data_IF_415422491831
#
_entry.id   IF_415422491831
#
_cell.length_a   1.000
_cell.length_b   1.000
_cell.length_c   1.000
_cell.angle_alpha   90.00
_cell.angle_beta   90.00
_cell.angle_gamma   90.00
#
_symmetry.space_group_name_H-M   'P 1'
#
loop_
_entity.id
_entity.type
_entity.pdbx_description
1 polymer ?
#
# COMPACT_ATOMS: atom_id res chain seq x y z
N UNK A 1 26.62 -18.22 -16.52
CA UNK A 1 25.78 -18.81 -15.25
C UNK A 1 25.12 -17.73 -14.04
N UNK A 2 26.39 -16.59 -13.79
CA UNK A 2 26.33 -15.56 -13.27
C UNK A 2 24.79 -14.86 -13.19
N UNK A 3 24.89 -14.54 -14.61
CA UNK A 3 23.13 -13.55 -14.85
C UNK A 3 22.14 -14.28 -14.24
N UNK A 4 21.81 -14.98 -14.51
CA UNK A 4 20.69 -16.15 -14.28
C UNK A 4 20.63 -16.50 -12.98
N UNK A 5 21.29 -16.24 -11.57
CA UNK A 5 21.27 -16.24 -10.19
C UNK A 5 20.73 -14.92 -9.71
N UNK A 6 21.71 -14.04 -10.65
CA UNK A 6 20.68 -12.70 -10.42
C UNK A 6 19.54 -12.23 -10.32
N UNK A 7 19.08 -12.40 -11.55
CA UNK A 7 17.84 -12.52 -11.79
C UNK A 7 16.80 -12.79 -11.20
N UNK A 8 16.92 -14.35 -10.81
CA UNK A 8 15.84 -14.73 -9.91
C UNK A 8 16.33 -14.32 -8.29
N UNK A 9 17.17 -14.16 -8.11
CA UNK A 9 17.81 -13.25 -6.62
C UNK A 9 16.51 -12.33 -6.58
N UNK A 10 16.80 -11.36 -7.42
CA UNK A 10 16.14 -10.07 -7.90
C UNK A 10 14.75 -10.23 -7.96
N UNK A 11 14.13 -10.98 -8.89
CA UNK A 11 12.67 -11.86 -8.89
C UNK A 11 11.76 -12.10 -7.56
N UNK A 12 12.98 -13.00 -6.81
CA UNK A 12 12.30 -13.28 -5.21
C UNK A 12 11.96 -11.94 -4.36
N UNK A 13 13.09 -10.97 -4.09
CA UNK A 13 13.01 -9.98 -3.45
C UNK A 13 12.09 -9.22 -3.51
N UNK A 14 11.81 -8.61 -4.92
CA UNK A 14 10.68 -8.18 -5.32
C UNK A 14 9.24 -8.93 -4.76
N UNK A 15 9.19 -10.00 -5.16
CA UNK A 15 8.28 -10.86 -4.66
C UNK A 15 7.80 -11.01 -3.29
N UNK A 16 8.88 -11.28 -2.27
CA UNK A 16 8.92 -10.79 -0.70
C UNK A 16 8.02 -9.94 -0.10
N UNK A 17 9.06 -8.63 -1.46
CA UNK A 17 8.53 -7.23 -0.74
C UNK A 17 7.39 -6.80 -1.23
N UNK A 18 6.45 -7.36 -2.40
CA UNK A 18 5.11 -6.97 -2.96
C UNK A 18 4.26 -7.60 -1.99
N UNK A 19 4.24 -9.16 -1.39
CA UNK A 19 3.73 -9.89 -0.53
C UNK A 19 3.75 -9.08 0.70
N UNK A 20 4.73 -8.62 1.40
CA UNK A 20 5.18 -7.43 2.74
C UNK A 20 3.99 -6.04 2.68
N UNK A 21 3.64 -5.66 1.31
CA UNK A 21 2.82 -4.75 0.86
C UNK A 21 1.84 -4.87 0.94
N UNK A 22 1.75 -5.95 0.72
CA UNK A 22 -0.40 -6.28 0.78
C UNK A 22 -0.85 -6.11 2.44
N UNK A 23 0.03 -6.25 3.62
CA UNK A 23 0.01 -6.08 4.82
C UNK A 23 0.22 -5.25 5.17
N UNK A 24 1.07 -4.28 4.74
CA UNK A 24 1.62 -3.35 5.58
C UNK A 24 0.66 -1.80 4.63
N UNK A 25 0.34 -2.04 3.87
CA UNK A 25 -0.17 -0.85 3.20
C UNK A 25 -2.01 -0.85 3.87
N UNK A 26 -2.84 -2.03 3.97
CA UNK A 26 -3.67 -1.30 4.81
C UNK A 26 -3.48 -1.58 6.40
N UNK A 27 -2.87 -2.12 6.60
CA UNK A 27 -2.07 -1.65 8.11
C UNK A 27 -2.02 -0.14 8.52
N UNK A 28 -1.43 0.23 7.52
CA UNK A 28 -1.07 1.47 7.59
C UNK A 28 -2.41 2.62 7.41
N UNK A 29 -2.94 2.08 6.70
CA UNK A 29 -4.25 2.79 6.25
C UNK A 29 -5.17 3.26 7.40
N UNK A 30 -5.16 1.83 7.66
CA UNK A 30 -6.41 1.79 9.07
C UNK A 30 -5.75 3.04 10.24
N UNK A 31 -4.53 2.57 10.50
CA UNK A 31 -3.95 3.76 11.17
C UNK A 31 -4.29 4.84 11.26
N UNK A 32 -3.92 5.46 10.20
CA UNK A 32 -4.02 6.92 9.30
C UNK A 32 -5.61 7.25 9.26
N UNK A 33 -6.44 6.20 8.94
CA UNK A 33 -7.89 6.17 9.27
C UNK A 33 -8.63 6.27 10.55
N UNK A 34 -8.23 5.61 11.75
CA UNK A 34 -8.26 5.96 13.05
C UNK A 34 -7.75 6.91 13.48
N UNK A 35 -6.60 7.63 13.51
CA UNK A 35 -6.27 8.78 13.74
C UNK A 35 -7.03 9.98 13.16
N UNK A 36 -7.48 10.12 11.68
CA UNK A 36 -8.01 11.30 11.46
C UNK A 36 -9.85 11.14 12.06
N UNK A 37 -9.72 9.65 12.51
CA UNK A 37 -11.37 9.46 13.43
C UNK A 37 -11.47 10.33 14.70
N UNK A 38 -10.28 10.29 15.29
CA UNK A 38 -10.22 10.74 16.87
C UNK A 38 -9.88 11.74 16.56
N UNK A 39 -9.59 12.46 15.57
CA UNK A 39 -9.17 14.31 15.46
C UNK A 39 -10.90 14.67 14.95
N UNK A 40 -11.49 13.82 14.23
CA UNK A 40 -12.53 14.41 13.84
C UNK A 40 -13.62 14.50 14.54
N UNK A 41 -13.60 14.16 16.06
CA UNK A 41 -14.16 13.84 17.35
C UNK A 41 -13.88 15.03 17.86
N UNK A 42 -12.68 15.60 18.14
CA UNK A 42 -12.55 16.68 18.80
C UNK A 42 -12.36 17.64 18.02
N UNK A 43 -12.55 18.09 16.77
CA UNK A 43 -12.41 19.03 15.93
C UNK A 43 -14.07 19.88 15.57
N UNK A 44 -13.51 21.39 14.97
CA UNK A 44 -14.62 21.87 14.56
C UNK A 44 -15.11 21.85 13.84
N UNK A 45 -16.59 22.18 13.24
CA UNK A 45 -17.30 21.90 12.14
C UNK A 45 -15.90 22.16 10.75
N UNK A 46 -15.61 23.56 10.96
CA UNK A 46 -14.48 23.56 9.71
C UNK A 46 -13.67 22.79 9.28
N UNK A 47 -13.09 22.22 10.34
CA UNK A 47 -11.79 20.74 10.35
C UNK A 47 -12.55 19.32 10.01
N UNK A 48 -13.51 19.56 10.29
CA UNK A 48 -14.37 17.85 10.16
C UNK A 48 -14.33 17.80 8.60
N UNK A 49 -14.88 18.63 7.88
CA UNK A 49 -14.65 18.47 6.45
C UNK A 49 -13.04 18.03 5.65
N UNK A 50 -11.86 18.54 6.54
CA UNK A 50 -10.70 18.42 6.18
C UNK A 50 -10.65 16.94 6.75
N UNK A 51 -10.98 16.40 7.55
CA UNK A 51 -10.74 15.13 8.37
C UNK A 51 -11.49 13.83 7.32
N UNK A 52 -12.43 14.25 7.01
CA UNK A 52 -13.15 13.31 6.33
C UNK A 52 -12.84 13.74 4.70
N UNK A 53 -12.17 14.61 4.06
CA UNK A 53 -11.87 14.77 2.80
C UNK A 53 -10.33 13.59 3.21
N UNK A 54 -9.63 13.72 4.21
CA UNK A 54 -8.65 12.31 4.35
C UNK A 54 -8.46 11.24 3.98
N UNK A 55 -9.47 10.95 5.33
CA UNK A 55 -9.85 9.90 5.06
C UNK A 55 -10.23 9.00 3.72
N UNK A 56 -10.92 10.03 3.03
CA UNK A 56 -11.45 9.64 1.48
C UNK A 56 -10.04 9.48 0.79
N UNK A 57 -9.35 10.22 0.96
CA UNK A 57 -8.13 10.34 0.17
C UNK A 57 -7.12 9.12 0.62
N UNK A 58 -7.12 8.57 1.53
CA UNK A 58 -6.37 7.62 2.46
C UNK A 58 -6.77 6.21 1.98
N UNK A 59 -8.47 6.01 1.75
CA UNK A 59 -9.11 4.85 1.18
C UNK A 59 -9.02 4.76 -0.66
N UNK A 60 -8.65 6.11 -1.14
CA UNK A 60 -8.58 6.04 -2.71
C UNK A 60 -6.89 5.57 -2.62
N UNK A 61 -6.01 6.46 -1.66
CA UNK A 61 -4.33 5.89 -2.09
C UNK A 61 -4.32 4.29 -1.75
N UNK A 62 -4.85 3.61 -0.98
CA UNK A 62 -5.06 2.78 -0.27
C UNK A 62 -5.63 1.52 -1.82
N UNK A 63 -6.09 1.50 -2.20
CA UNK A 63 -6.72 1.21 -3.47
C UNK A 63 -6.17 1.13 -4.78
N UNK A 64 -5.31 2.32 -4.96
CA UNK A 64 -4.05 2.64 -5.92
C UNK A 64 -2.81 1.84 -5.74
N UNK A 65 -2.44 2.15 -4.58
CA UNK A 65 -1.07 1.39 -3.79
C UNK A 65 -1.69 -0.35 -4.13
N UNK A 66 -2.64 -0.68 -3.69
CA UNK A 66 -2.92 -2.13 -3.89
C UNK A 66 -2.80 -2.79 -5.21
N UNK A 67 -3.62 -1.86 -6.18
CA UNK A 67 -3.62 -1.93 -7.74
C UNK A 67 -2.08 -2.31 -8.34
N UNK A 68 -1.35 -0.54 -8.04
CA UNK A 68 0.05 -0.72 -8.58
C UNK A 68 0.83 -2.01 -7.82
N UNK A 69 0.74 -2.73 -6.55
CA UNK A 69 1.00 -4.01 -6.10
C UNK A 69 1.05 -5.28 -7.06
N UNK A 70 -0.65 -4.91 -7.10
CA UNK A 70 -0.95 -6.24 -7.87
C UNK A 70 -0.89 -6.41 -9.56
N UNK A 71 -0.31 -5.52 -9.89
CA UNK A 71 0.86 -5.01 -11.50
C UNK A 71 2.24 -5.40 -11.61
N UNK A 72 2.72 -5.27 -10.03
CA UNK A 72 4.03 -5.56 -10.24
C UNK A 72 4.07 -7.34 -10.08
N UNK A 73 3.60 -8.00 -9.33
CA UNK A 73 3.42 -9.22 -8.71
C UNK A 73 2.78 -10.06 -10.15
N UNK A 74 1.76 -9.30 -11.24
CA UNK A 74 1.94 -9.54 -12.38
C UNK A 74 2.90 -9.84 -13.33
N UNK A 75 3.50 -8.25 -13.25
CA UNK A 75 5.13 -8.62 -13.83
C UNK A 75 6.22 -9.55 -13.33
N UNK A 76 6.02 -9.95 -12.35
CA UNK A 76 7.25 -10.64 -11.52
C UNK A 76 6.68 -12.70 -12.29
N UNK A 77 5.82 -12.44 -12.08
CA UNK A 77 5.24 -13.30 -12.24
C UNK A 77 5.73 -14.28 -13.64
N UNK A 78 5.69 -13.07 -14.69
CA UNK A 78 6.35 -13.78 -16.34
C UNK A 78 7.53 -13.95 -16.07
N UNK A 79 8.73 -14.20 -15.18
CA UNK A 79 10.04 -14.42 -14.74
C UNK A 79 10.12 -15.74 -13.77
N UNK A 80 10.55 -17.06 -14.63
CA UNK A 80 11.20 -18.14 -13.78
C UNK A 80 11.86 -17.87 -12.84
N UNK A 81 11.31 -18.59 -11.96
CA UNK A 81 11.37 -18.28 -10.15
C UNK A 81 12.93 -19.58 -10.19
#
# INVERSE_FOLDING_TARGET
MTGFVWVTGLVRLMSDASTALYIILPLMAILVVIWNIVQYFHADDHEKANFKKNIKYTVIALIVGMTANGFINLLLGYFPS
#
